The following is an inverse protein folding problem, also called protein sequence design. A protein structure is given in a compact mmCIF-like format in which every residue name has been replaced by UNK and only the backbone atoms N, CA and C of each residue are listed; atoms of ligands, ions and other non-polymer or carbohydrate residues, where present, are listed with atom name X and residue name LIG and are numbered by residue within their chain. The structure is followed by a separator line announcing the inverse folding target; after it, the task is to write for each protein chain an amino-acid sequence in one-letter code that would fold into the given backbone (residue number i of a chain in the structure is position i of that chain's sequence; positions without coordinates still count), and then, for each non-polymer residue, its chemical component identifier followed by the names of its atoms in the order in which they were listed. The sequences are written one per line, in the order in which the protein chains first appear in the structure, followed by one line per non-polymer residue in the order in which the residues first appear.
data_IF_999041796504
#
_entry.id   IF_999041796504
#
_cell.length_a   1.000
_cell.length_b   1.000
_cell.length_c   1.000
_cell.angle_alpha   90.00
_cell.angle_beta   90.00
_cell.angle_gamma   90.00
#
_symmetry.space_group_name_H-M   'P 1'
#
loop_
_entity.id
_entity.type
_entity.pdbx_description
1 polymer ?
#
# COMPACT_ATOMS: atom_id res chain seq x y z
N UNK A 1 -10.52 15.53 -3.79
CA UNK A 1 -9.41 14.80 -2.73
C UNK A 1 -9.41 13.39 -3.89
N UNK A 2 -8.44 13.45 -4.35
CA UNK A 2 -7.87 12.12 -5.26
C UNK A 2 -7.31 10.93 -4.03
N UNK A 3 -7.86 9.67 -4.03
CA UNK A 3 -7.60 8.74 -3.93
C UNK A 3 -7.02 7.68 -4.00
N UNK A 4 -5.67 6.58 -4.08
CA UNK A 4 -5.24 6.22 -4.96
C UNK A 4 -5.33 5.16 -4.01
N UNK A 5 -5.74 3.94 -5.09
CA UNK A 5 -5.59 2.34 -4.81
C UNK A 5 -5.29 1.27 -5.39
N UNK A 6 -4.34 0.29 -4.52
CA UNK A 6 -4.60 -1.16 -4.98
C UNK A 6 -5.41 -1.66 -4.73
N UNK A 7 -6.10 -2.20 -5.37
CA UNK A 7 -7.24 -3.63 -5.16
C UNK A 7 -7.04 -4.53 -4.72
N UNK A 8 -7.17 -5.62 -4.39
CA UNK A 8 -7.29 -6.66 -3.86
C UNK A 8 -5.49 -7.19 -4.07
N UNK A 9 -4.53 -7.67 -3.57
CA UNK A 9 -3.41 -7.98 -3.71
C UNK A 9 -3.35 -9.02 -2.49
N UNK A 10 -3.24 -10.17 -3.34
CA UNK A 10 -3.31 -11.50 -2.88
C UNK A 10 -1.82 -11.60 -2.16
N UNK A 11 -1.41 -11.57 -0.62
CA UNK A 11 -0.47 -12.18 -0.08
C UNK A 11 0.38 -13.44 -0.61
N UNK A 12 1.44 -13.56 -0.78
CA UNK A 12 2.54 -14.62 -1.24
C UNK A 12 1.91 -15.43 -0.21
N UNK A 13 1.67 -16.59 -1.05
CA UNK A 13 0.95 -17.81 -0.89
C UNK A 13 1.90 -18.72 0.88
N UNK A 14 0.89 -18.51 1.67
CA UNK A 14 0.98 -19.28 2.85
C UNK A 14 1.77 -20.93 2.87
N UNK A 15 1.13 -21.36 2.01
CA UNK A 15 1.57 -22.73 1.94
C UNK A 15 2.85 -22.71 1.49
N UNK A 16 3.55 -22.14 1.30
CA UNK A 16 5.39 -22.20 1.49
C UNK A 16 5.67 -21.53 2.58
N UNK A 17 6.54 -22.17 3.41
CA UNK A 17 7.14 -21.95 4.71
C UNK A 17 7.60 -20.53 5.00
N UNK A 18 6.83 -19.70 4.87
CA UNK A 18 6.85 -18.43 5.05
C UNK A 18 6.58 -18.08 6.86
N UNK A 19 7.44 -17.20 7.52
CA UNK A 19 7.26 -16.77 9.30
C UNK A 19 6.61 -15.51 9.14
N UNK A 20 7.20 -14.54 7.74
CA UNK A 20 6.15 -12.98 8.27
C UNK A 20 6.28 -12.56 6.76
N UNK A 21 5.21 -11.94 6.48
CA UNK A 21 5.21 -10.67 5.01
C UNK A 21 4.78 -9.75 5.69
N UNK A 22 5.50 -8.82 4.53
CA UNK A 22 4.99 -7.08 4.59
C UNK A 22 4.49 -6.82 3.37
N UNK A 23 4.86 -5.26 3.39
CA UNK A 23 4.40 -4.70 1.78
C UNK A 23 5.19 -3.56 1.91
N UNK A 24 5.67 -3.37 1.22
CA UNK A 24 6.92 -1.90 1.08
C UNK A 24 6.68 -0.87 0.31
N UNK A 25 5.94 0.23 1.01
CA UNK A 25 5.26 0.63 0.37
C UNK A 25 5.90 2.53 -0.09
N UNK A 26 6.43 2.75 -1.11
CA UNK A 26 7.21 3.82 -1.73
C UNK A 26 6.21 4.92 -2.24
N UNK A 27 6.67 6.29 -1.86
CA UNK A 27 5.97 7.21 -2.24
C UNK A 27 6.45 8.71 -2.49
N UNK A 28 6.97 9.19 -3.72
CA UNK A 28 7.90 10.24 -3.88
C UNK A 28 7.04 11.89 -4.19
N UNK A 29 7.23 12.25 -3.50
CA UNK A 29 7.16 14.04 -4.23
C UNK A 29 7.80 14.46 -5.48
N UNK A 30 6.86 14.58 -6.14
CA UNK A 30 7.00 14.78 -8.03
C UNK A 30 6.76 16.10 -7.88
N UNK A 31 6.48 17.22 -6.71
CA UNK A 31 6.14 18.60 -6.66
C UNK A 31 7.14 19.31 -5.88
N UNK A 32 7.39 20.72 -6.45
CA UNK A 32 7.99 22.00 -5.80
C UNK A 32 6.74 22.01 -4.00
N UNK A 33 5.68 21.70 -4.12
CA UNK A 33 5.32 22.22 -3.06
C UNK A 33 5.52 21.32 -1.63
N UNK A 34 4.92 21.34 -0.67
CA UNK A 34 5.02 20.37 0.33
C UNK A 34 3.83 19.14 0.37
N UNK A 35 3.62 18.30 0.56
CA UNK A 35 2.83 16.90 0.69
C UNK A 35 2.32 17.00 1.87
N UNK A 36 1.41 17.40 2.47
CA UNK A 36 0.64 16.97 3.55
C UNK A 36 -0.92 17.33 3.89
N UNK A 37 -1.56 16.73 4.15
CA UNK A 37 -1.49 15.05 4.70
C UNK A 37 -0.94 14.39 3.83
N UNK A 38 -0.41 13.76 4.17
CA UNK A 38 -0.41 12.12 3.02
C UNK A 38 -1.01 11.02 4.27
N UNK A 39 -2.13 9.98 3.73
CA UNK A 39 -2.94 9.20 4.45
C UNK A 39 -2.66 8.40 3.74
N UNK A 40 -2.42 7.04 4.54
CA UNK A 40 -2.08 5.69 4.22
C UNK A 40 -3.25 4.58 5.09
N UNK A 41 -3.95 4.03 4.38
CA UNK A 41 -4.57 2.58 5.30
C UNK A 41 -4.56 1.83 3.73
N UNK A 42 -3.94 0.58 5.35
CA UNK A 42 -4.09 -1.30 4.61
C UNK A 42 -5.22 -1.71 5.25
N UNK A 43 -6.08 -2.22 4.30
CA UNK A 43 -7.68 -3.40 4.24
C UNK A 43 -7.46 -4.67 4.46
N UNK A 44 -7.54 -5.67 5.30
CA UNK A 44 -7.84 -7.10 5.21
C UNK A 44 -9.16 -7.51 4.32
N UNK A 45 -8.67 -8.06 3.42
CA UNK A 45 -9.85 -8.27 2.76
C UNK A 45 -10.22 -10.25 3.03
N UNK A 46 -11.54 -9.98 3.53
CA UNK A 46 -11.82 -11.68 3.28
C UNK A 46 -12.93 -11.75 2.71
N UNK A 47 -13.36 -13.00 2.47
CA UNK A 47 -14.82 -13.67 1.56
C UNK A 47 -15.96 -13.67 2.80
N UNK A 48 -16.70 -12.48 2.89
CA UNK A 48 -17.63 -13.06 3.68
C UNK A 48 -19.11 -13.53 3.48
N UNK A 49 -19.11 -14.87 2.10
CA UNK A 49 -20.23 -15.17 1.57
C UNK A 49 -20.70 -14.81 0.75
N UNK A 50 -22.15 -14.90 0.88
CA UNK A 50 -23.31 -13.95 0.23
C UNK A 50 -23.47 -12.75 0.57
N UNK A 51 -22.73 -12.25 1.17
CA UNK A 51 -23.14 -10.57 1.80
C UNK A 51 -21.51 -9.53 1.27
N UNK A 52 -20.94 -10.26 0.61
CA UNK A 52 -19.90 -9.63 -0.21
C UNK A 52 -18.56 -9.88 0.26
N UNK A 53 -17.06 -9.10 0.01
CA UNK A 53 -16.61 -8.76 0.60
C UNK A 53 -16.27 -7.41 1.34
N UNK A 54 -15.91 -8.57 2.46
CA UNK A 54 -15.47 -7.44 3.81
C UNK A 54 -14.23 -6.67 3.91
N UNK A 55 -13.54 -5.37 3.83
CA UNK A 55 -12.51 -5.20 4.14
C UNK A 55 -12.46 -4.08 5.35
N UNK A 56 -11.43 -4.67 6.33
CA UNK A 56 -11.19 -4.51 7.98
C UNK A 56 -10.06 -3.50 7.73
N UNK A 57 -10.48 -2.29 8.26
CA UNK A 57 -8.49 -1.65 8.58
C UNK A 57 -8.05 -2.03 9.72
N UNK A 58 -6.17 -2.54 9.23
CA UNK A 58 -5.50 -2.85 10.02
C UNK A 58 -4.57 -2.11 10.76
N UNK A 59 -4.05 -1.05 9.75
CA UNK A 59 -2.80 -0.18 9.55
C UNK A 59 -3.68 0.78 8.69
N UNK A 60 -2.91 2.07 9.54
CA UNK A 60 -3.17 3.55 9.17
C UNK A 60 -1.88 4.36 9.62
N UNK A 61 -1.66 5.26 8.84
CA UNK A 61 -0.76 6.22 9.27
C UNK A 61 -0.52 7.41 8.92
N UNK A 62 -0.41 8.83 9.08
CA UNK A 62 -0.44 10.16 8.57
C UNK A 62 1.02 10.39 8.42
N UNK A 63 1.26 10.97 7.64
CA UNK A 63 2.56 11.71 7.40
C UNK A 63 2.99 13.00 6.20
N UNK A 64 4.00 13.84 6.59
CA UNK A 64 4.18 14.85 5.31
C UNK A 64 5.26 14.55 4.32
N UNK A 65 5.78 14.89 3.23
CA UNK A 65 6.64 14.97 2.78
C UNK A 65 6.94 16.31 2.33
N UNK A 66 7.76 17.07 3.12
CA UNK A 66 8.19 18.23 2.84
C UNK A 66 9.37 18.96 1.79
N UNK A 67 10.10 18.26 1.23
CA UNK A 67 11.63 18.40 0.62
C UNK A 67 10.66 17.64 -0.72
N UNK A 68 11.18 19.05 -2.03
CA UNK A 68 10.99 18.30 -3.68
C UNK A 68 11.40 17.09 -3.75
N UNK A 69 11.09 15.65 -4.27
CA UNK A 69 11.54 14.66 -4.63
C UNK A 69 11.74 13.98 -3.27
N UNK A 70 11.35 14.40 -2.21
CA UNK A 70 11.17 13.45 -1.09
C UNK A 70 11.04 12.37 -1.08
N UNK A 71 11.39 11.52 -0.47
CA UNK A 71 10.86 9.80 -1.14
C UNK A 71 10.87 9.27 0.65
N UNK A 72 9.39 8.23 0.64
CA UNK A 72 9.02 7.72 2.10
C UNK A 72 9.12 6.31 1.60
N UNK A 73 9.59 5.97 2.54
CA UNK A 73 9.29 3.88 2.22
C UNK A 73 8.76 4.03 3.79
N UNK A 74 7.27 2.85 3.70
CA UNK A 74 6.65 2.47 4.36
C UNK A 74 6.79 1.13 4.58
N UNK A 75 7.30 0.29 5.82
CA UNK A 75 6.92 -1.19 5.69
C UNK A 75 5.93 -1.30 6.13
N UNK A 76 4.58 -1.93 6.06
CA UNK A 76 3.76 -2.41 6.82
C UNK A 76 3.77 -3.72 6.72
N UNK A 77 3.60 -4.24 8.19
CA UNK A 77 3.30 -5.59 8.13
C UNK A 77 2.13 -6.47 7.89
N UNK A 78 2.12 -7.65 7.48
CA UNK A 78 0.98 -7.88 6.79
C UNK A 78 0.48 -9.46 7.30
N UNK A 79 -0.16 -10.20 7.95
CA UNK A 79 -0.27 -11.62 7.74
C UNK A 79 -1.91 -12.37 7.43
N UNK A 80 -2.61 -11.01 6.41
CA UNK A 80 -3.57 -11.32 6.01
C UNK A 80 -3.43 -12.20 4.35
N UNK A 81 -4.32 -12.86 3.94
CA UNK A 81 -4.47 -13.40 2.82
C UNK A 81 -4.46 -12.70 1.42
N UNK A 82 -5.38 -11.43 1.78
CA UNK A 82 -5.74 -10.39 0.64
C UNK A 82 -6.02 -9.10 1.29
N UNK A 83 -5.26 -7.87 0.74
CA UNK A 83 -5.29 -6.41 1.69
C UNK A 83 -5.64 -5.70 0.16
N UNK A 84 -5.74 -4.80 0.47
CA UNK A 84 -6.19 -3.23 -0.40
C UNK A 84 -5.19 -2.02 0.52
N UNK A 85 -4.74 -1.80 -0.84
CA UNK A 85 -3.81 -0.39 0.36
C UNK A 85 -4.48 1.15 -0.57
N UNK A 86 -5.06 2.18 0.06
CA UNK A 86 -5.26 3.56 -0.09
C UNK A 86 -4.18 4.28 0.40
N UNK A 87 -3.82 5.41 -0.80
CA UNK A 87 -3.09 6.35 -0.57
C UNK A 87 -3.52 7.53 -0.50
N UNK A 88 -4.03 8.73 0.19
CA UNK A 88 -5.10 9.39 -0.12
C UNK A 88 -4.16 11.46 0.41
N UNK A 89 -3.98 12.63 -0.35
CA UNK A 89 -3.24 13.61 0.42
C UNK A 89 -5.10 14.73 -0.53
N UNK A 90 -5.03 15.67 0.63
CA UNK A 90 -5.66 16.93 0.44
C UNK A 90 -5.12 17.74 -0.89
N UNK A 91 -3.67 17.87 -0.62
CA UNK A 91 -2.73 18.99 -1.18
C UNK A 91 -1.97 19.14 -2.58
N UNK A 92 -2.43 18.04 -3.03
CA UNK A 92 -1.47 18.05 -4.40
C UNK A 92 -1.58 16.43 -4.91
N UNK A 93 -1.52 15.98 -6.31
CA UNK A 93 -1.88 15.06 -6.80
C UNK A 93 -0.52 14.76 -7.29
N UNK A 94 0.34 15.41 -7.00
CA UNK A 94 1.63 15.10 -7.52
C UNK A 94 2.86 13.77 -6.82
N UNK A 95 2.48 13.42 -5.94
CA UNK A 95 2.83 11.94 -5.53
C UNK A 95 2.04 10.82 -6.40
N UNK A 96 1.50 10.77 -7.50
CA UNK A 96 0.45 10.16 -7.91
C UNK A 96 0.88 9.37 -8.94
N UNK A 97 1.94 9.96 -9.43
CA UNK A 97 2.78 9.15 -10.78
C UNK A 97 4.32 8.65 -10.48
N UNK A 98 4.14 8.33 -8.54
CA UNK A 98 5.45 7.75 -8.08
C UNK A 98 5.43 7.06 -6.76
N UNK A 99 4.15 6.61 -7.08
CA UNK A 99 3.49 5.44 -5.59
C UNK A 99 3.90 3.81 -6.33
N UNK A 100 4.72 3.24 -5.77
CA UNK A 100 5.24 1.82 -5.48
C UNK A 100 5.22 1.16 -4.19
N UNK A 101 4.20 -0.47 -4.88
CA UNK A 101 4.15 -1.45 -3.69
C UNK A 101 5.18 -2.39 -3.68
N UNK A 102 6.10 -3.01 -3.12
CA UNK A 102 6.41 -4.30 -3.29
C UNK A 102 6.21 -4.94 -2.39
N UNK A 103 5.69 -5.91 -2.07
CA UNK A 103 4.64 -7.17 -1.66
C UNK A 103 6.18 -7.92 -1.03
N UNK A 104 6.49 -8.63 -0.35
CA UNK A 104 7.56 -9.72 0.11
C UNK A 104 7.67 -10.09 1.58
N UNK A 105 8.04 -11.78 1.33
CA UNK A 105 8.18 -12.27 2.31
C UNK A 105 9.10 -12.51 3.45
N UNK A 106 9.08 -13.37 4.36
CA UNK A 106 10.45 -14.28 4.94
C UNK A 106 10.39 -15.67 4.79
N UNK A 107 10.98 -16.34 4.29
CA UNK A 107 10.73 -17.49 4.45
C UNK A 107 11.27 -18.36 6.39
N UNK A 108 11.17 -19.39 6.69
CA UNK A 108 11.99 -20.27 7.68
C UNK A 108 13.38 -20.26 7.90
N UNK A 109 14.00 -19.44 7.00
CA UNK A 109 15.83 -19.43 7.01
C UNK A 109 15.76 -17.85 7.56
N UNK A 110 14.43 -17.19 7.09
CA UNK A 110 14.90 -15.60 7.34
C UNK A 110 15.68 -14.78 6.03
N UNK A 111 15.18 -15.55 5.01
CA UNK A 111 15.61 -14.53 3.43
C UNK A 111 14.38 -14.17 3.06
N UNK A 112 14.53 -13.20 3.09
CA UNK A 112 13.33 -12.16 2.03
C UNK A 112 13.42 -12.80 0.64
N UNK A 113 11.80 -13.61 0.74
CA UNK A 113 11.16 -14.21 -0.63
C UNK A 113 10.75 -12.96 -1.64
N UNK A 114 11.19 -12.60 -2.67
CA UNK A 114 10.77 -11.30 -3.69
C UNK A 114 9.21 -12.26 -4.45
N UNK A 115 8.87 -11.07 -5.05
CA UNK A 115 8.60 -9.82 -5.12
C UNK A 115 7.47 -9.27 -5.72
N UNK A 116 6.02 -9.63 -5.47
CA UNK A 116 5.18 -8.62 -6.40
C UNK A 116 5.13 -7.57 -6.43
N UNK A 117 5.85 -6.43 -7.46
CA UNK A 117 5.89 -5.75 -7.53
C UNK A 117 4.76 -4.69 -8.48
N UNK A 118 3.82 -3.76 -7.71
CA UNK A 118 2.87 -2.86 -8.04
C UNK A 118 3.35 -1.50 -8.39
N UNK A 119 4.24 -1.43 -9.87
CA UNK A 119 4.53 0.11 -9.82
C UNK A 119 3.19 1.22 -10.29
N UNK A 120 3.10 2.53 -10.04
CA UNK A 120 1.65 3.36 -10.18
C UNK A 120 0.81 3.03 -11.26
N UNK A 121 1.28 2.36 -12.63
CA UNK A 121 0.67 1.94 -13.51
C UNK A 121 -1.06 1.02 -13.37
N UNK A 122 -0.19 0.59 -11.67
CA UNK A 122 -1.37 -0.81 -11.32
C UNK A 122 -2.87 -0.21 -10.53
N UNK A 123 -2.42 1.11 -9.89
CA UNK A 123 -3.11 2.11 -9.06
C UNK A 123 -4.09 2.41 -9.53
N UNK A 124 -4.99 2.34 -9.29
CA UNK A 124 -6.84 2.89 -9.63
C UNK A 124 -7.31 4.20 -8.82
N UNK A 125 -6.93 5.43 -9.34
CA UNK A 125 -7.71 6.74 -8.96
C UNK A 125 -9.14 5.93 -8.32
N UNK A 126 -9.96 6.32 -7.28
CA UNK A 126 -10.70 6.41 -6.59
C UNK A 126 -11.20 7.66 -6.10
N UNK A 127 -11.63 8.73 -7.13
CA UNK A 127 -12.10 10.15 -6.69
C UNK A 127 -13.75 10.23 -5.97
N UNK A 128 -13.41 10.67 -4.93
CA UNK A 128 -14.91 11.05 -4.22
C UNK A 128 -15.15 12.48 -4.38
N UNK A 129 -15.96 12.66 -5.69
CA UNK A 129 -16.77 13.88 -5.93
C UNK A 129 -17.19 15.47 -4.41
#
# INVERSE_FOLDING_TARGET
MAIYTIGAVSNLDPTLALISTFVQLRITNTTAARLEPIVVNAYSITDAGPEGLVETLYFTTTFAIAAPRGVVTLVIPTTVANYTITVSSPGAAGFVSDISLYAAGRDVNGFTVPEQTFPFGDWKEITTV
#
